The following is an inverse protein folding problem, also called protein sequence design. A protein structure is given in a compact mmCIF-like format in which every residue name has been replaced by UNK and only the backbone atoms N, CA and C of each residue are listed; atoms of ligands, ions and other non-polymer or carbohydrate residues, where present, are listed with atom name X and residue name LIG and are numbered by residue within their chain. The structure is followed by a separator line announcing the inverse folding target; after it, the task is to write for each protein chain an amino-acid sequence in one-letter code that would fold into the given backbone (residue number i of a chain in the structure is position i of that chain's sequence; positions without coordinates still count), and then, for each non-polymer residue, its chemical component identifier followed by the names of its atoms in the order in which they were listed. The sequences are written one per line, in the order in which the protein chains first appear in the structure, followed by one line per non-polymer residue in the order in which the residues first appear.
data_IF_797264833412
#
_entry.id   IF_797264833412
#
_cell.length_a   1.000
_cell.length_b   1.000
_cell.length_c   1.000
_cell.angle_alpha   90.00
_cell.angle_beta   90.00
_cell.angle_gamma   90.00
#
_symmetry.space_group_name_H-M   'P 1'
#
loop_
_entity.id
_entity.type
_entity.pdbx_description
1 polymer ?
#
# COMPACT_ATOMS: atom_id res chain seq x y z
N UNK A 1 -23.38 -4.09 4.22
CA UNK A 1 -22.29 -5.13 4.65
C UNK A 1 -20.54 -5.14 3.36
N UNK A 2 -19.76 -5.14 4.66
CA UNK A 2 -18.40 -4.09 3.83
C UNK A 2 -17.49 -4.69 4.95
N UNK A 3 -16.92 -5.33 5.29
CA UNK A 3 -15.67 -5.55 6.33
C UNK A 3 -14.63 -4.98 5.48
N UNK A 4 -13.78 -4.06 6.53
CA UNK A 4 -12.42 -3.59 6.01
C UNK A 4 -11.49 -4.75 5.63
N UNK A 5 -10.70 -4.27 4.26
CA UNK A 5 -9.39 -5.42 3.91
C UNK A 5 -8.79 -5.71 4.89
N UNK A 6 -8.54 -4.68 6.14
CA UNK A 6 -7.68 -5.34 7.14
C UNK A 6 -7.86 -4.64 8.43
N UNK A 7 -8.88 -5.55 9.10
CA UNK A 7 -9.11 -5.02 10.48
C UNK A 7 -7.53 -5.64 11.28
N UNK A 8 -6.98 -4.31 11.61
CA UNK A 8 -5.71 -4.79 12.72
C UNK A 8 -6.17 -4.14 14.07
N UNK A 9 -5.66 -5.17 14.92
CA UNK A 9 -5.47 -5.88 15.10
C UNK A 9 -6.20 -7.36 14.90
N UNK A 10 -5.72 -8.45 14.09
CA UNK A 10 -6.21 -9.91 13.96
C UNK A 10 -6.82 -9.84 15.34
N UNK A 11 -8.13 -9.73 15.76
CA UNK A 11 -9.51 -9.86 16.62
C UNK A 11 -9.06 -11.57 17.10
N UNK A 12 -8.94 -12.24 16.28
CA UNK A 12 -9.23 -13.93 16.11
C UNK A 12 -7.55 -14.05 15.16
N UNK A 13 -7.28 -15.08 15.54
CA UNK A 13 -6.07 -16.17 15.14
C UNK A 13 -6.96 -16.63 14.33
N UNK A 14 -6.47 -16.58 12.23
CA UNK A 14 -7.25 -17.64 11.65
C UNK A 14 -8.04 -18.58 11.56
N UNK A 15 -9.13 -18.05 11.60
CA UNK A 15 -10.17 -18.58 12.27
C UNK A 15 -9.75 -20.35 11.64
N UNK A 16 -9.81 -21.70 12.66
CA UNK A 16 -9.58 -22.84 12.16
C UNK A 16 -10.50 -23.46 10.87
N UNK A 17 -11.52 -22.63 10.48
CA UNK A 17 -12.43 -22.58 9.48
C UNK A 17 -11.97 -21.78 8.41
N UNK A 18 -11.25 -20.82 8.51
CA UNK A 18 -10.09 -20.17 7.57
C UNK A 18 -9.09 -21.49 6.96
N UNK A 19 -8.63 -21.44 8.19
CA UNK A 19 -7.44 -22.87 7.41
C UNK A 19 -7.36 -23.70 6.98
N UNK A 20 -9.10 -24.72 7.08
CA UNK A 20 -9.52 -25.48 6.53
C UNK A 20 -9.74 -25.08 5.78
N UNK A 21 -10.65 -24.37 5.09
CA UNK A 21 -11.11 -23.76 3.94
C UNK A 21 -10.04 -23.61 3.05
N UNK A 22 -8.90 -23.68 3.85
CA UNK A 22 -7.62 -23.04 2.57
C UNK A 22 -6.73 -24.19 2.22
N UNK A 23 -6.86 -25.47 3.07
CA UNK A 23 -7.11 -26.66 2.47
C UNK A 23 -7.26 -27.44 1.72
N UNK A 24 -8.69 -26.75 1.13
CA UNK A 24 -9.15 -27.84 0.50
C UNK A 24 -8.98 -27.39 -0.82
N UNK A 25 -8.12 -26.24 -1.18
CA UNK A 25 -7.44 -25.75 -2.58
C UNK A 25 -6.38 -26.99 -2.75
N UNK A 26 -6.98 -27.91 -4.36
CA UNK A 26 -6.07 -28.95 -4.54
C UNK A 26 -4.51 -28.06 -5.44
N UNK A 27 -4.83 -27.10 -6.10
CA UNK A 27 -4.00 -26.12 -7.04
C UNK A 27 -3.71 -24.51 -6.16
N UNK A 28 -2.05 -24.22 -6.64
CA UNK A 28 -2.18 -23.07 -5.69
C UNK A 28 -1.30 -22.32 -6.96
N UNK A 29 -1.93 -21.25 -7.28
CA UNK A 29 -1.06 -20.44 -8.81
C UNK A 29 -0.31 -19.06 -8.34
N UNK A 30 1.13 -19.36 -8.31
CA UNK A 30 1.69 -18.16 -7.49
C UNK A 30 2.22 -17.33 -8.91
N UNK A 31 1.85 -15.81 -9.09
CA UNK A 31 2.59 -15.28 -10.34
C UNK A 31 3.38 -14.61 -9.53
N UNK A 32 4.43 -14.33 -10.30
CA UNK A 32 5.81 -13.92 -9.92
C UNK A 32 5.98 -12.53 -10.88
N UNK A 33 5.20 -12.32 -11.71
CA UNK A 33 5.73 -11.27 -12.92
C UNK A 33 4.78 -9.75 -12.06
N UNK A 34 5.35 -8.79 -11.82
CA UNK A 34 4.93 -7.30 -11.48
C UNK A 34 4.61 -6.56 -12.73
N UNK A 35 3.35 -5.87 -13.33
CA UNK A 35 3.05 -5.60 -13.97
C UNK A 35 2.21 -4.25 -14.49
N UNK A 36 1.90 -3.99 -13.22
CA UNK A 36 1.34 -1.99 -12.66
C UNK A 36 2.96 -1.14 -12.74
N UNK A 37 4.11 -1.73 -12.19
CA UNK A 37 5.11 -1.20 -12.27
C UNK A 37 6.29 -2.03 -13.02
N UNK A 38 5.82 -1.45 -14.17
CA UNK A 38 7.24 -1.68 -15.45
C UNK A 38 8.26 -0.88 -15.12
N UNK A 39 9.69 -1.45 -14.91
CA UNK A 39 11.00 -0.88 -14.84
C UNK A 39 11.07 -0.94 -16.83
N UNK A 40 11.54 -0.49 -17.27
CA UNK A 40 12.37 -0.32 -18.32
C UNK A 40 13.59 0.09 -17.84
N UNK A 41 14.73 -0.70 -18.82
CA UNK A 41 16.25 -1.37 -17.83
C UNK A 41 16.73 0.65 -17.81
N UNK A 42 16.65 1.55 -18.19
CA UNK A 42 16.95 2.72 -18.11
C UNK A 42 16.09 3.60 -16.64
N UNK A 43 14.96 3.30 -15.86
CA UNK A 43 14.35 3.72 -14.50
C UNK A 43 14.84 2.82 -13.10
N UNK A 44 15.81 3.31 -13.08
CA UNK A 44 16.75 2.47 -11.75
C UNK A 44 16.03 2.59 -10.76
N UNK A 45 15.10 3.57 -10.37
CA UNK A 45 14.01 4.21 -9.43
C UNK A 45 13.06 3.12 -9.06
N UNK A 46 12.45 3.51 -10.59
CA UNK A 46 11.22 1.93 -10.25
C UNK A 46 11.78 0.45 -10.18
N UNK A 47 13.11 0.48 -10.91
CA UNK A 47 13.96 -1.29 -10.50
C UNK A 47 13.60 -1.22 -8.77
N UNK A 48 14.42 -0.04 -8.16
CA UNK A 48 14.39 -0.06 -6.79
C UNK A 48 13.51 -0.45 -5.71
N UNK A 49 12.42 0.35 -6.12
CA UNK A 49 10.98 0.39 -6.10
C UNK A 49 10.23 -1.07 -5.82
N UNK A 50 10.61 -1.57 -6.98
CA UNK A 50 10.04 -3.24 -7.07
C UNK A 50 10.89 -4.30 -5.92
N UNK A 51 12.25 -3.97 -5.98
CA UNK A 51 12.85 -4.62 -4.75
C UNK A 51 12.85 -4.69 -3.29
N UNK A 52 12.05 -3.15 -2.90
CA UNK A 52 11.85 -2.55 -2.12
C UNK A 52 10.42 -3.06 -1.27
N UNK A 53 9.55 -2.98 -2.45
CA UNK A 53 8.00 -3.47 -2.49
C UNK A 53 8.03 -5.34 -2.18
N UNK A 54 8.87 -6.07 -2.60
CA UNK A 54 9.14 -7.10 -1.92
C UNK A 54 9.55 -7.34 -0.67
N UNK A 55 10.20 -6.70 -0.20
CA UNK A 55 11.22 -6.71 1.58
C UNK A 55 9.96 -6.59 2.30
N UNK A 56 9.44 -5.07 1.31
CA UNK A 56 8.11 -4.85 2.39
C UNK A 56 7.18 -5.65 2.41
N UNK A 57 6.34 -6.42 1.75
CA UNK A 57 5.42 -7.03 1.81
C UNK A 57 5.97 -8.69 2.93
N UNK A 58 6.73 -8.96 2.80
CA UNK A 58 7.77 -9.95 3.28
C UNK A 58 8.01 -9.54 4.82
N UNK A 59 7.94 -8.44 5.24
CA UNK A 59 7.93 -8.01 6.49
C UNK A 59 9.56 -7.88 6.64
N UNK A 60 10.27 -7.81 6.13
CA UNK A 60 12.08 -7.67 6.14
C UNK A 60 12.22 -6.44 6.69
N UNK A 61 12.96 -6.89 8.03
CA UNK A 61 13.20 -5.84 8.62
C UNK A 61 15.06 -5.95 9.21
N UNK A 62 16.00 -5.22 8.55
CA UNK A 62 17.28 -5.55 8.26
C UNK A 62 18.32 -4.57 8.41
N UNK A 63 19.46 -4.63 7.94
CA UNK A 63 20.23 -3.56 8.13
C UNK A 63 20.24 -2.43 6.94
N UNK A 64 19.28 -3.00 5.82
CA UNK A 64 18.90 -2.14 4.64
C UNK A 64 17.53 -1.52 4.66
N UNK A 65 16.98 -1.40 5.98
CA UNK A 65 15.33 -1.60 6.15
C UNK A 65 15.51 0.54 6.23
N UNK A 66 16.19 1.13 6.74
CA UNK A 66 16.43 2.64 6.96
C UNK A 66 16.68 3.08 5.71
N UNK A 67 17.65 2.59 4.67
CA UNK A 67 17.45 3.00 3.39
C UNK A 67 16.40 3.09 2.69
N UNK A 68 15.66 1.83 3.14
CA UNK A 68 14.40 1.84 2.11
C UNK A 68 13.32 2.60 2.54
N UNK A 69 13.42 2.68 3.59
CA UNK A 69 12.52 4.08 3.75
C UNK A 69 12.74 5.36 3.55
N UNK A 70 14.29 5.80 3.59
CA UNK A 70 14.75 7.11 2.94
C UNK A 70 14.44 7.49 1.52
N UNK A 71 14.33 6.03 0.73
CA UNK A 71 14.39 5.77 -0.57
C UNK A 71 12.40 6.30 -0.85
N UNK A 72 11.90 5.42 -0.06
CA UNK A 72 10.32 5.68 -0.12
C UNK A 72 9.96 6.98 -0.30
N UNK A 73 10.37 8.04 0.80
CA UNK A 73 10.56 9.54 1.74
C UNK A 73 10.99 10.72 0.43
N UNK A 74 11.60 9.82 -0.56
CA UNK A 74 11.96 11.05 -1.48
C UNK A 74 10.53 11.67 -2.07
N UNK A 75 9.93 10.87 -2.54
CA UNK A 75 8.62 11.14 -2.56
C UNK A 75 7.74 11.61 -1.91
N UNK A 76 8.23 12.31 -0.45
CA UNK A 76 6.88 12.91 0.31
C UNK A 76 6.51 14.39 0.37
N UNK A 77 5.21 14.41 0.58
CA UNK A 77 4.53 16.10 0.16
C UNK A 77 5.56 16.86 0.96
N UNK A 78 5.64 17.85 0.31
CA UNK A 78 6.26 19.05 0.73
C UNK A 78 5.97 20.83 0.16
N UNK A 79 5.96 21.39 0.92
CA UNK A 79 5.65 22.82 1.11
C UNK A 79 5.62 23.07 -0.53
N UNK A 80 6.81 22.90 -0.72
CA UNK A 80 7.95 23.26 -2.29
C UNK A 80 7.29 22.43 -3.47
N UNK A 81 6.89 21.08 -3.34
CA UNK A 81 6.42 20.17 -4.72
C UNK A 81 4.50 20.11 -4.54
N UNK A 82 3.94 20.49 -3.97
CA UNK A 82 2.20 20.76 -3.65
C UNK A 82 1.82 20.38 -5.20
N UNK A 83 2.63 21.01 -5.99
CA UNK A 83 2.02 21.03 -7.52
C UNK A 83 2.21 19.70 -8.48
N UNK A 84 2.74 18.90 -7.78
CA UNK A 84 3.11 17.56 -8.59
C UNK A 84 2.07 16.69 -8.15
N UNK A 85 1.06 16.89 -7.32
CA UNK A 85 0.25 16.49 -6.33
C UNK A 85 -1.28 16.92 -6.61
N UNK A 86 -1.60 17.82 -7.26
CA UNK A 86 -3.07 18.59 -7.24
C UNK A 86 -3.76 17.64 -8.41
N UNK A 87 -3.39 16.46 -8.94
CA UNK A 87 -4.61 14.95 -9.49
C UNK A 87 -4.41 13.70 -8.72
N UNK A 88 -3.20 13.71 -7.84
CA UNK A 88 -2.98 12.85 -7.24
C UNK A 88 -4.25 11.98 -6.22
N UNK A 89 -4.38 10.64 -6.40
CA UNK A 89 -5.65 9.79 -5.38
C UNK A 89 -5.36 9.73 -4.09
N UNK A 90 -5.57 10.07 -3.16
CA UNK A 90 -5.18 10.35 -1.72
C UNK A 90 -5.82 8.81 -1.08
N UNK A 91 -5.11 8.41 -0.60
CA UNK A 91 -5.34 7.02 0.16
C UNK A 91 -5.50 7.30 1.57
N UNK A 92 -6.24 7.01 2.19
CA UNK A 92 -6.48 7.55 3.70
C UNK A 92 -6.46 5.94 4.83
N UNK A 93 -6.21 5.61 5.56
CA UNK A 93 -5.87 4.40 6.73
C UNK A 93 -7.28 4.07 6.84
N UNK A 94 -8.54 4.78 7.20
CA UNK A 94 -9.81 4.70 7.38
C UNK A 94 -10.65 5.69 6.62
N UNK A 95 -12.03 5.64 6.90
CA UNK A 95 -13.15 5.97 6.54
C UNK A 95 -13.61 7.43 6.97
N UNK A 96 -13.22 7.83 8.65
CA UNK A 96 -13.29 8.45 9.25
C UNK A 96 -12.35 9.96 8.79
N UNK A 97 -11.05 9.59 8.77
CA UNK A 97 -10.43 10.74 7.66
C UNK A 97 -10.93 11.15 6.33
N UNK A 98 -11.37 10.42 5.44
CA UNK A 98 -12.00 10.54 4.26
C UNK A 98 -13.23 11.42 4.79
N UNK A 99 -14.26 11.56 5.85
CA UNK A 99 -15.45 12.19 5.73
C UNK A 99 -14.99 13.70 6.10
N UNK A 100 -14.19 13.72 7.09
CA UNK A 100 -13.85 14.78 7.66
C UNK A 100 -13.67 15.86 6.28
N UNK A 101 -12.48 15.49 4.62
CA UNK A 101 -12.42 16.25 3.87
C UNK A 101 -13.46 16.69 2.83
N UNK A 102 -14.06 15.32 2.74
CA UNK A 102 -15.25 15.47 1.93
C UNK A 102 -16.44 16.41 2.54
N UNK A 103 -16.42 16.56 3.40
CA UNK A 103 -17.90 17.43 4.07
C UNK A 103 -17.18 19.42 3.76
N UNK A 104 -16.19 19.20 4.19
CA UNK A 104 -15.01 20.87 3.69
C UNK A 104 -15.58 21.17 2.73
N UNK A 105 -15.17 20.47 1.98
CA UNK A 105 -14.89 20.52 0.26
C UNK A 105 -16.68 20.98 0.07
N UNK A 106 -17.59 20.09 0.42
CA UNK A 106 -19.14 20.39 -0.02
C UNK A 106 -19.91 21.70 0.16
N UNK A 107 -19.51 21.91 1.61
CA UNK A 107 -20.02 22.90 2.47
C UNK A 107 -19.40 24.77 2.03
N UNK A 108 -18.55 24.81 1.40
CA UNK A 108 -17.91 26.08 0.59
C UNK A 108 -18.17 25.78 -1.06
N UNK A 109 -19.70 25.99 -1.53
CA UNK A 109 -19.86 26.27 -2.88
C UNK A 109 -19.36 27.82 -2.77
N UNK A 110 -18.54 28.80 -3.48
CA UNK A 110 -18.44 29.81 -3.81
C UNK A 110 -20.02 30.43 -5.04
#
# INVERSE_FOLDING_TARGET
MGAPLYNFPPKDQISTHCYDCYQQFHKAICLKTIVRQLSNDYDLDQKKFIEISERLRNGVNDDKTIEDWKFLLKREIKPNNLEEFVDAFRLFPDNSDFFQITVTNIIMPN
#
